data_IF_263929315646
#
_entry.id   IF_263929315646
#
_cell.length_a   1.000
_cell.length_b   1.000
_cell.length_c   1.000
_cell.angle_alpha   90.00
_cell.angle_beta   90.00
_cell.angle_gamma   90.00
#
_symmetry.space_group_name_H-M   'P 1'
#
loop_
_entity.id
_entity.type
_entity.pdbx_description
1 polymer ?
#
# COMPACT_ATOMS: atom_id res chain seq x y z
N UNK A 1 -6.41 10.74 -20.03
CA UNK A 1 -5.84 9.38 -19.23
C UNK A 1 -6.87 8.73 -18.59
N UNK A 2 -7.05 7.76 -19.02
CA UNK A 2 -8.33 6.42 -18.57
C UNK A 2 -7.57 5.65 -17.34
N UNK A 3 -8.38 5.43 -16.32
CA UNK A 3 -7.72 4.33 -14.85
C UNK A 3 -8.00 3.13 -15.29
N UNK A 4 -6.68 2.52 -15.30
CA UNK A 4 -7.05 1.13 -15.64
C UNK A 4 -7.13 0.82 -14.73
N UNK A 5 -8.50 -0.44 -14.92
CA UNK A 5 -9.69 -1.18 -13.92
C UNK A 5 -8.36 -2.33 -12.99
N UNK A 6 -8.29 -1.85 -11.58
CA UNK A 6 -7.68 -1.99 -11.29
C UNK A 6 -8.44 -3.58 -9.55
N UNK A 7 -7.70 -4.63 -10.01
CA UNK A 7 -8.58 -5.94 -9.26
C UNK A 7 -7.39 -6.34 -7.95
N UNK A 8 -8.29 -6.47 -6.84
CA UNK A 8 -7.31 -6.49 -5.64
C UNK A 8 -8.32 -7.90 -5.27
N UNK A 9 -7.47 -8.62 -4.55
CA UNK A 9 -6.85 -9.88 -4.06
C UNK A 9 -7.91 -10.24 -2.73
N UNK A 10 -8.04 -10.98 -1.96
CA UNK A 10 -8.50 -11.63 -0.50
C UNK A 10 -9.24 -10.11 0.14
N UNK A 11 -8.72 -9.82 1.21
CA UNK A 11 -9.56 -8.85 2.35
C UNK A 11 -8.62 -6.88 1.29
N UNK A 12 -10.08 -6.63 1.48
CA UNK A 12 -9.75 -5.56 1.16
C UNK A 12 -10.18 -3.91 2.19
N UNK A 13 -9.32 -3.47 3.23
CA UNK A 13 -9.49 -2.75 3.93
C UNK A 13 -10.05 -1.42 3.75
N UNK A 14 -11.11 -0.54 3.86
CA UNK A 14 -12.44 0.21 3.57
C UNK A 14 -11.48 1.71 4.91
N UNK A 15 -10.90 2.56 4.73
CA UNK A 15 -10.68 3.41 5.83
C UNK A 15 -10.83 4.65 4.86
N UNK A 16 -12.54 5.43 6.23
CA UNK A 16 -12.95 6.59 5.89
C UNK A 16 -12.70 7.61 6.33
N UNK A 17 -12.16 9.12 5.61
CA UNK A 17 -11.24 9.75 6.38
C UNK A 17 -12.08 11.36 6.36
N UNK A 18 -13.78 11.70 6.92
CA UNK A 18 -14.48 12.75 6.50
C UNK A 18 -13.96 13.88 6.66
N UNK A 19 -13.75 14.42 5.69
CA UNK A 19 -13.11 15.88 5.92
C UNK A 19 -11.79 16.34 5.82
N UNK A 20 -11.20 15.18 5.17
CA UNK A 20 -9.78 15.28 4.68
C UNK A 20 -9.55 15.07 3.28
N UNK A 21 -8.65 15.96 3.22
CA UNK A 21 -8.51 16.04 1.71
C UNK A 21 -8.71 14.09 0.91
N UNK A 22 -7.80 13.38 1.56
CA UNK A 22 -8.39 12.07 1.24
C UNK A 22 -9.25 11.60 1.71
N UNK A 23 -10.55 11.91 1.45
CA UNK A 23 -11.51 11.10 1.76
C UNK A 23 -12.17 9.47 2.01
N UNK A 24 -11.50 8.80 1.11
CA UNK A 24 -11.85 6.91 0.85
C UNK A 24 -9.93 6.34 0.97
N UNK A 25 -9.87 5.79 1.37
CA UNK A 25 -8.90 4.87 1.00
C UNK A 25 -9.25 3.40 1.23
N UNK A 26 -8.51 2.91 0.11
CA UNK A 26 -8.79 1.21 0.39
C UNK A 26 -7.11 0.10 -0.21
N UNK A 27 -7.19 0.04 1.05
CA UNK A 27 -5.67 -0.95 1.00
C UNK A 27 -5.84 -2.56 0.55
N UNK A 28 -5.36 -2.99 -0.22
CA UNK A 28 -5.19 -4.67 -0.61
C UNK A 28 -4.23 -5.05 -1.18
N UNK A 29 -4.73 -5.76 -2.21
CA UNK A 29 -3.25 -6.74 -2.61
C UNK A 29 -3.75 -6.73 -3.89
N UNK A 30 -3.12 -6.14 -4.86
CA UNK A 30 -3.76 -6.26 -6.53
C UNK A 30 -3.04 -7.44 -7.21
N UNK A 31 -4.46 -8.18 -8.24
CA UNK A 31 -4.08 -9.11 -8.59
C UNK A 31 -3.49 -8.98 -9.46
N UNK A 32 -2.33 -8.14 -10.42
CA UNK A 32 -2.09 -8.25 -11.67
C UNK A 32 -0.88 -9.02 -12.48
N UNK A 33 -1.47 -9.92 -12.93
CA UNK A 33 -1.07 -10.97 -14.32
C UNK A 33 0.24 -12.43 -13.66
N UNK A 34 0.81 -12.08 -12.35
CA UNK A 34 1.41 -12.98 -11.73
C UNK A 34 1.92 -12.78 -10.53
N UNK A 35 1.61 -11.90 -9.94
CA UNK A 35 2.45 -11.52 -8.93
C UNK A 35 1.19 -10.36 -7.56
N UNK A 36 1.27 -11.17 -6.46
CA UNK A 36 0.43 -9.92 -5.42
C UNK A 36 1.24 -8.89 -5.13
N UNK A 37 0.83 -7.81 -5.21
CA UNK A 37 1.55 -6.12 -4.70
C UNK A 37 0.55 -5.74 -3.62
N UNK A 38 0.93 -5.38 -2.73
CA UNK A 38 0.19 -3.79 -1.76
C UNK A 38 0.03 -2.75 -2.97
N UNK A 39 -1.64 -2.66 -2.63
CA UNK A 39 -1.53 -1.61 -2.82
C UNK A 39 -2.86 -0.69 -2.45
N UNK A 40 -2.18 0.91 -2.10
CA UNK A 40 -3.25 1.22 -1.23
C UNK A 40 -3.92 2.36 -2.82
N UNK A 41 -5.20 3.01 -2.38
CA UNK A 41 -5.86 3.76 -3.34
C UNK A 41 -6.55 4.32 -2.94
N UNK A 42 -6.04 5.60 -2.78
CA UNK A 42 -6.86 6.83 -2.14
C UNK A 42 -7.65 7.77 -2.96
N UNK A 43 -9.12 8.23 -2.49
CA UNK A 43 -10.04 9.40 -3.52
C UNK A 43 -10.23 10.19 -2.57
N UNK A 44 -10.19 11.20 -3.62
CA UNK A 44 -10.52 12.49 -2.91
C UNK A 44 -11.67 12.73 -3.43
N UNK A 45 -13.08 12.31 -2.63
CA UNK A 45 -14.55 12.36 -2.97
C UNK A 45 -15.08 13.19 -1.73
N UNK A 46 -15.80 14.61 -2.60
CA UNK A 46 -16.93 15.36 -1.74
C UNK A 46 -18.01 14.64 -0.93
N UNK A 47 -18.48 13.59 -1.27
CA UNK A 47 -19.53 12.44 -0.61
C UNK A 47 -19.04 11.14 -0.21
N UNK A 48 -18.68 10.71 0.42
CA UNK A 48 -18.06 9.18 0.57
C UNK A 48 -19.50 8.31 0.93
N UNK A 49 -19.29 6.83 0.22
CA UNK A 49 -20.23 5.82 0.07
C UNK A 49 -20.66 5.22 1.17
N UNK A 50 -21.35 4.62 1.43
CA UNK A 50 -21.37 3.73 2.32
C UNK A 50 -21.03 2.19 2.16
N UNK A 51 -19.51 2.21 2.37
CA UNK A 51 -18.68 1.36 2.01
C UNK A 51 -18.52 0.24 3.38
N UNK A 52 -18.63 -0.86 3.46
CA UNK A 52 -18.18 -1.68 4.71
C UNK A 52 -16.99 -1.28 4.97
N UNK A 53 -16.27 -1.70 6.29
CA UNK A 53 -14.69 -1.34 6.69
C UNK A 53 -13.93 -2.37 5.98
N UNK A 54 -14.59 -4.07 5.45
CA UNK A 54 -13.60 -4.69 4.91
C UNK A 54 -15.00 -5.21 4.04
N UNK A 55 -13.52 -5.29 2.49
CA UNK A 55 -14.88 -6.02 1.75
C UNK A 55 -13.37 -7.10 0.97
N UNK A 56 -13.72 -8.03 0.00
CA UNK A 56 -13.26 -9.16 -0.32
C UNK A 56 -13.37 -8.90 -1.89
N UNK A 57 -12.42 -9.25 -2.56
CA UNK A 57 -12.35 -9.97 -3.92
C UNK A 57 -12.37 -8.38 -4.84
N UNK A 58 -12.12 -7.34 -4.65
CA UNK A 58 -12.68 -5.73 -4.99
C UNK A 58 -12.07 -5.35 -6.58
N UNK A 59 -13.12 -5.35 -7.18
CA UNK A 59 -12.76 -4.81 -8.96
C UNK A 59 -13.44 -3.45 -8.49
N UNK A 60 -12.50 -2.12 -9.02
CA UNK A 60 -12.55 -0.99 -9.72
C UNK A 60 -11.97 -0.69 -10.71
N UNK A 61 -13.26 0.11 -11.22
CA UNK A 61 -13.70 0.25 -12.68
C UNK A 61 -13.94 1.88 -12.69
N UNK A 62 -13.10 2.50 -13.44
CA UNK A 62 -13.78 4.03 -13.69
C UNK A 62 -14.46 4.00 -15.02
N UNK A 63 -16.12 4.40 -14.52
CA UNK A 63 -16.88 4.61 -15.68
C UNK A 63 -17.40 5.89 -16.47
N UNK A 64 -17.12 6.45 -17.73
CA UNK A 64 -17.51 7.68 -18.05
C UNK A 64 -18.70 8.16 -17.43
N UNK A 65 -18.41 9.55 -17.27
CA UNK A 65 -19.95 10.10 -16.62
C UNK A 65 -20.26 10.76 -17.95
N UNK A 66 -21.64 10.38 -18.59
CA UNK A 66 -22.55 11.03 -19.62
C UNK A 66 -22.16 12.44 -19.29
N UNK A 67 -22.10 13.03 -19.99
CA UNK A 67 -21.97 15.11 -19.49
C UNK A 67 -20.91 15.38 -18.75
N UNK A 68 -19.82 14.39 -18.40
CA UNK A 68 -18.27 15.09 -18.04
C UNK A 68 -17.45 15.79 -18.32
N UNK A 69 -17.95 16.95 -18.96
CA UNK A 69 -16.71 17.61 -19.39
C UNK A 69 -15.08 17.71 -18.87
N UNK A 70 -13.94 17.47 -20.10
CA UNK A 70 -12.52 17.11 -19.95
C UNK A 70 -11.78 18.22 -19.18
N UNK A 71 -12.80 19.17 -17.95
CA UNK A 71 -12.05 20.08 -17.43
C UNK A 71 -11.11 19.33 -16.29
N UNK A 72 -9.89 20.28 -15.85
CA UNK A 72 -9.38 19.91 -14.38
C UNK A 72 -10.49 20.02 -13.19
N UNK A 73 -10.94 18.87 -12.60
CA UNK A 73 -12.07 18.91 -11.31
C UNK A 73 -13.13 18.44 -11.60
N UNK A 74 -13.19 17.37 -12.89
CA UNK A 74 -15.08 17.35 -13.23
C UNK A 74 -14.70 16.03 -12.24
N UNK A 75 -15.74 15.81 -12.06
CA UNK A 75 -15.99 14.36 -11.44
C UNK A 75 -16.03 13.29 -11.96
N UNK A 76 -15.22 11.72 -11.41
CA UNK A 76 -15.13 10.63 -12.27
C UNK A 76 -16.14 10.08 -11.36
N UNK A 77 -16.66 8.51 -11.78
CA UNK A 77 -17.33 7.87 -11.55
C UNK A 77 -16.61 6.81 -11.27
N UNK A 78 -16.06 5.64 -9.80
CA UNK A 78 -15.99 5.08 -9.92
C UNK A 78 -16.82 3.97 -9.40
N UNK A 79 -16.61 2.66 -9.77
CA UNK A 79 -17.57 1.26 -9.30
C UNK A 79 -16.72 0.38 -8.59
N UNK A 80 -16.92 0.07 -7.37
CA UNK A 80 -16.08 -0.78 -6.71
C UNK A 80 -17.00 -2.17 -6.47
N UNK A 81 -16.92 -2.95 -7.55
CA UNK A 81 -17.44 -4.47 -7.83
C UNK A 81 -16.84 -5.27 -5.94
N UNK A 82 -17.65 -5.66 -5.39
CA UNK A 82 -16.75 -6.62 -4.33
C UNK A 82 -18.13 -7.90 -4.43
N UNK A 83 -17.20 -9.27 -4.15
CA UNK A 83 -17.39 -10.44 -3.95
C UNK A 83 -19.08 -10.39 -3.42
N UNK A 84 -20.11 -11.28 -4.44
CA UNK A 84 -21.41 -11.88 -4.42
C UNK A 84 -21.65 -10.41 -5.72
N UNK A 85 -21.32 -9.36 -5.76
CA UNK A 85 -21.83 -8.64 -7.28
C UNK A 85 -22.03 -7.60 -6.15
N UNK A 86 -21.82 -7.23 -5.35
CA UNK A 86 -22.10 -5.57 -4.30
C UNK A 86 -21.67 -4.74 -5.36
N UNK A 87 -21.96 -3.42 -5.57
CA UNK A 87 -21.33 -2.48 -5.78
C UNK A 87 -21.81 -1.44 -5.38
N UNK A 88 -21.00 -0.51 -5.60
CA UNK A 88 -20.52 0.93 -4.80
C UNK A 88 -19.94 1.48 -5.72
N UNK A 89 -20.84 2.88 -5.48
CA UNK A 89 -20.36 3.67 -6.68
C UNK A 89 -19.63 5.11 -5.95
N UNK A 90 -18.72 5.40 -6.20
CA UNK A 90 -17.85 6.78 -5.91
C UNK A 90 -17.43 7.36 -6.36
N UNK A 91 -18.08 8.96 -6.40
CA UNK A 91 -17.60 10.18 -7.69
C UNK A 91 -16.74 11.02 -6.86
N UNK A 92 -15.50 10.80 -7.55
CA UNK A 92 -14.01 11.51 -6.85
C UNK A 92 -13.80 12.58 -7.81
N UNK A 93 -13.06 13.75 -7.42
CA UNK A 93 -12.17 14.37 -8.04
C UNK A 93 -10.98 13.94 -8.65
N UNK A 94 -10.39 13.24 -7.61
CA UNK A 94 -9.11 12.71 -7.59
C UNK A 94 -8.87 11.12 -6.84
N UNK A 95 -8.24 9.80 -8.23
CA UNK A 95 -7.60 8.79 -7.28
C UNK A 95 -6.33 9.23 -7.44
N UNK A 96 -5.54 8.33 -6.52
CA UNK A 96 -4.00 8.31 -6.28
C UNK A 96 -3.84 6.57 -6.23
N UNK A 97 -2.81 5.98 -6.94
CA UNK A 97 -2.68 5.00 -6.78
C UNK A 97 -1.08 4.82 -6.36
N UNK A 98 -1.31 4.34 -5.29
CA UNK A 98 0.17 3.86 -4.64
C UNK A 98 0.54 2.27 -4.56
N UNK A 99 1.54 1.76 -5.20
CA UNK A 99 1.53 0.86 -5.52
C UNK A 99 3.27 0.44 -4.40
N UNK A 100 3.14 -0.67 -3.70
CA UNK A 100 4.31 -0.67 -3.05
C UNK A 100 5.72 -1.50 -4.15
N UNK A 101 6.62 -0.06 -4.42
CA UNK A 101 7.33 -0.75 -5.37
C UNK A 101 9.04 -1.13 -4.52
N UNK A 102 8.55 -1.49 -3.12
CA UNK A 102 9.95 -1.98 -2.40
C UNK A 102 10.25 -3.10 -3.01
N UNK A 103 9.79 -3.85 -3.32
CA UNK A 103 10.33 -5.40 -3.80
C UNK A 103 10.66 -5.22 -5.38
N UNK A 104 9.58 -4.92 -6.41
CA UNK A 104 10.47 -4.54 -7.44
C UNK A 104 11.79 -3.66 -7.48
N UNK A 105 11.92 -2.68 -7.01
CA UNK A 105 13.01 -2.01 -6.76
C UNK A 105 13.95 -2.84 -5.82
N UNK A 106 13.58 -3.44 -5.27
CA UNK A 106 15.06 -4.06 -4.18
C UNK A 106 15.63 -5.47 -5.32
N UNK A 107 14.51 -6.10 -5.74
CA UNK A 107 15.16 -6.76 -6.70
C UNK A 107 15.56 -7.19 -8.53
N UNK A 108 15.09 -5.41 -8.55
CA UNK A 108 16.36 -4.37 -9.73
C UNK A 108 17.69 -4.25 -8.92
N UNK A 109 17.91 -3.98 -8.24
CA UNK A 109 19.25 -3.61 -7.57
C UNK A 109 19.81 -4.82 -7.50
N UNK A 110 21.21 -5.08 -8.21
CA UNK A 110 22.28 -6.25 -7.62
C UNK A 110 22.69 -6.33 -6.83
N UNK A 111 22.63 -7.21 -5.69
CA UNK A 111 22.81 -7.30 -4.16
C UNK A 111 24.54 -6.77 -4.36
N UNK A 112 25.00 -6.06 -3.38
CA UNK A 112 26.03 -5.20 -3.21
C UNK A 112 27.03 -6.59 -2.66
N UNK A 113 27.95 -7.35 -3.28
CA UNK A 113 28.91 -7.86 -2.38
C UNK A 113 29.43 -7.18 -1.93
N UNK A 114 29.29 -7.51 -0.23
CA UNK A 114 29.51 -7.50 1.10
C UNK A 114 31.19 -7.74 1.03
N UNK A 115 32.49 -7.21 1.11
CA UNK A 115 33.22 -7.98 1.83
C UNK A 115 32.79 -9.56 2.89
N UNK A 116 33.98 -10.21 2.59
CA UNK A 116 33.64 -11.47 3.67
C UNK A 116 33.91 -11.13 5.23
N UNK A 117 34.74 -9.93 5.15
CA UNK A 117 34.97 -9.31 6.88
C UNK A 117 33.87 -8.97 7.38
N UNK A 118 33.11 -8.31 6.37
CA UNK A 118 32.00 -7.33 7.13
C UNK A 118 30.61 -8.63 7.11
N UNK A 119 30.48 -9.69 6.46
CA UNK A 119 29.66 -10.78 6.67
C UNK A 119 30.36 -11.70 7.90
N UNK A 120 31.40 -11.71 8.04
CA UNK A 120 31.67 -12.62 9.12
C UNK A 120 31.23 -11.93 10.71
N UNK A 121 31.92 -10.55 11.18
CA UNK A 121 31.79 -9.77 11.48
C UNK A 121 30.14 -9.29 12.06
N UNK A 122 29.22 -9.28 11.32
CA UNK A 122 27.91 -9.06 11.05
C UNK A 122 26.96 -10.44 11.93
N UNK A 123 27.32 -11.45 11.23
CA UNK A 123 26.78 -13.07 11.82
C UNK A 123 27.62 -13.11 13.35
N UNK A 124 28.78 -13.13 13.71
CA UNK A 124 29.44 -12.33 15.37
C UNK A 124 28.74 -11.98 15.71
N UNK A 125 28.12 -10.70 15.35
CA UNK A 125 27.27 -9.90 16.09
C UNK A 125 25.81 -10.45 16.37
N UNK A 126 25.27 -10.65 14.97
CA UNK A 126 23.79 -11.06 15.09
C UNK A 126 23.39 -12.38 16.46
N UNK A 127 24.60 -13.27 16.29
CA UNK A 127 24.79 -14.08 17.19
C UNK A 127 25.10 -14.03 18.54
N UNK A 128 25.86 -13.11 19.09
CA UNK A 128 25.76 -12.70 20.31
C UNK A 128 24.99 -11.63 20.98
N UNK A 129 23.88 -10.90 19.86
CA UNK A 129 22.53 -10.21 20.32
C UNK A 129 21.67 -11.33 20.41
N UNK A 130 21.42 -12.31 20.32
CA UNK A 130 20.83 -13.53 19.91
C UNK A 130 20.70 -14.26 21.65
N UNK A 131 22.00 -14.24 22.31
CA UNK A 131 22.19 -14.50 23.66
C UNK A 131 21.95 -13.75 24.51
N UNK A 132 21.33 -14.18 25.80
CA UNK A 132 20.91 -13.37 26.48
C UNK A 132 21.71 -12.68 27.11
N UNK A 133 22.97 -12.60 27.32
CA UNK A 133 24.55 -12.36 28.17
C UNK A 133 24.69 -11.09 26.84
N UNK A 134 24.99 -11.48 25.51
CA UNK A 134 25.86 -10.95 24.72
C UNK A 134 24.19 -9.23 24.53
N UNK A 135 23.56 -9.10 24.66
CA UNK A 135 22.45 -8.35 24.63
C UNK A 135 22.82 -7.06 25.87
N UNK A 136 23.06 -8.12 26.93
CA UNK A 136 23.42 -7.30 28.18
C UNK A 136 25.10 -6.22 27.97
N UNK A 137 25.89 -6.81 27.67
CA UNK A 137 26.76 -6.41 26.90
C UNK A 137 27.05 -5.04 26.13
N UNK A 138 25.69 -5.13 25.06
CA UNK A 138 25.86 -4.55 24.01
C UNK A 138 24.85 -3.32 24.30
N UNK A 139 23.86 -3.45 25.37
CA UNK A 139 23.30 -2.41 26.49
C UNK A 139 24.51 -1.71 27.04
N UNK A 140 25.27 -2.48 27.98
CA UNK A 140 26.59 -1.61 28.70
C UNK A 140 27.28 -0.77 27.84
N UNK A 141 27.77 -1.32 27.09
CA UNK A 141 28.30 -0.53 25.57
C UNK A 141 28.08 0.66 25.05
N UNK A 142 26.62 0.74 24.80
CA UNK A 142 25.67 1.74 24.48
C UNK A 142 25.98 2.83 25.22
N UNK A 143 25.64 2.42 26.43
CA UNK A 143 25.71 3.20 27.78
C UNK A 143 26.99 4.78 27.91
N UNK A 144 27.93 3.40 27.89
CA UNK A 144 29.58 3.72 27.54
C UNK A 144 29.64 4.87 26.57
N UNK A 145 29.21 4.77 26.32
CA UNK A 145 29.47 5.89 24.05
C UNK A 145 28.77 6.96 24.56
N UNK A 146 27.38 6.94 25.65
CA UNK A 146 27.04 8.43 25.81
C UNK A 146 27.02 9.35 27.11
N UNK A 147 28.29 8.90 27.68
CA UNK A 147 29.02 9.72 28.26
C UNK A 147 30.14 9.77 28.42
#
# INVERSE_FOLDING_TARGET
>A
MTFPGIRLAGEVRCERHPGEALSLVLQGTEAAAQRLTPVEIAFTAPQLPTLPSLLRNALIEERALPGGGEGQGALRRFVVVAERGRRFEIQARSVHVHRDARTPFFAAVPPARAPFARRIFFRLITAVVATRPGCGLLRRLRRLRRR
#
